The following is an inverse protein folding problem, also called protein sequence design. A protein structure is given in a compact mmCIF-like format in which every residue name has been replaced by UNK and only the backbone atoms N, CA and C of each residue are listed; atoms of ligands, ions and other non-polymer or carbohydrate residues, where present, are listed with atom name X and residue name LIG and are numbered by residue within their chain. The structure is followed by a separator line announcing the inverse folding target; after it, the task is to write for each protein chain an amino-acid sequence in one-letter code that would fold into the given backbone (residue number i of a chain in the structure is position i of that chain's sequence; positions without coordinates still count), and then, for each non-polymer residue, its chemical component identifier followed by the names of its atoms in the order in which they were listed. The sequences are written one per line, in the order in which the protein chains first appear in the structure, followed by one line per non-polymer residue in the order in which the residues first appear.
data_IF_775617185741
#
_entry.id   IF_775617185741
#
_cell.length_a   1.000
_cell.length_b   1.000
_cell.length_c   1.000
_cell.angle_alpha   90.00
_cell.angle_beta   90.00
_cell.angle_gamma   90.00
#
_symmetry.space_group_name_H-M   'P 1'
#
loop_
_entity.id
_entity.type
_entity.pdbx_description
1 polymer ?
#
# COMPACT_ATOMS: atom_id res chain seq x y z
N UNK A 1 -71.36 -33.19 -27.14
CA UNK A 1 -71.48 -32.88 -25.66
C UNK A 1 -69.71 -32.66 -24.83
N UNK A 2 -70.05 -30.97 -24.60
CA UNK A 2 -70.20 -30.63 -23.18
C UNK A 2 -68.70 -31.01 -22.45
N UNK A 3 -68.25 -29.69 -22.26
CA UNK A 3 -67.43 -29.60 -20.40
C UNK A 3 -68.19 -30.30 -19.49
N UNK A 4 -66.94 -30.45 -18.40
CA UNK A 4 -66.40 -29.05 -17.76
C UNK A 4 -65.32 -29.33 -17.01
N UNK A 5 -64.76 -27.86 -16.87
CA UNK A 5 -63.57 -27.61 -15.54
C UNK A 5 -64.27 -28.25 -14.42
N UNK A 6 -63.40 -28.18 -13.27
CA UNK A 6 -63.56 -27.02 -12.20
C UNK A 6 -62.35 -26.61 -11.67
N UNK A 7 -62.50 -26.00 -10.64
CA UNK A 7 -61.83 -24.75 -9.96
C UNK A 7 -61.09 -25.40 -8.98
N UNK A 8 -59.36 -25.25 -8.55
CA UNK A 8 -59.10 -25.21 -7.16
C UNK A 8 -58.34 -24.18 -6.81
N UNK A 9 -58.65 -23.55 -5.99
CA UNK A 9 -57.68 -22.14 -4.69
C UNK A 9 -56.17 -22.14 -4.30
N UNK A 10 -55.98 -21.32 -4.19
CA UNK A 10 -54.83 -20.76 -3.12
C UNK A 10 -53.31 -21.32 -3.47
N UNK A 11 -52.39 -20.98 -2.86
CA UNK A 11 -52.22 -19.14 -2.29
C UNK A 11 -50.93 -18.98 -2.96
N UNK A 12 -50.63 -17.50 -2.57
CA UNK A 12 -49.28 -16.74 -2.55
C UNK A 12 -48.54 -16.87 -2.08
N UNK A 13 -47.35 -17.72 -2.60
CA UNK A 13 -45.68 -17.65 -1.63
C UNK A 13 -45.48 -16.40 -1.83
N UNK A 14 -45.81 -16.09 -0.05
CA UNK A 14 -44.57 -14.72 -0.10
C UNK A 14 -43.09 -14.81 -0.01
N UNK A 15 -42.23 -13.73 -0.31
CA UNK A 15 -40.95 -13.67 -0.06
C UNK A 15 -40.54 -14.35 1.22
N UNK A 16 -39.31 -15.39 0.81
CA UNK A 16 -38.77 -15.70 2.11
C UNK A 16 -37.74 -14.86 2.56
N UNK A 17 -37.89 -14.40 3.33
CA UNK A 17 -36.93 -13.30 4.14
C UNK A 17 -35.74 -13.97 4.47
N UNK A 18 -34.85 -14.98 4.47
CA UNK A 18 -33.88 -15.85 4.80
C UNK A 18 -33.04 -13.81 5.76
N UNK A 19 -32.89 -13.98 7.33
CA UNK A 19 -32.43 -13.26 8.16
C UNK A 19 -30.72 -14.01 8.24
N UNK A 20 -29.89 -13.71 7.54
CA UNK A 20 -28.72 -13.97 8.03
C UNK A 20 -28.25 -13.52 9.78
N UNK A 21 -27.46 -13.96 10.67
CA UNK A 21 -27.05 -14.08 11.63
C UNK A 21 -26.24 -13.16 11.41
N UNK A 22 -26.37 -11.99 12.14
CA UNK A 22 -25.17 -11.35 13.16
C UNK A 22 -23.85 -11.65 13.03
N UNK A 23 -22.87 -10.71 12.38
CA UNK A 23 -21.43 -11.56 12.25
C UNK A 23 -21.18 -10.88 13.88
N UNK A 24 -20.46 -11.71 14.60
CA UNK A 24 -20.00 -11.37 15.85
C UNK A 24 -18.79 -10.43 15.26
N UNK A 25 -18.73 -9.60 16.43
CA UNK A 25 -17.52 -8.76 16.26
C UNK A 25 -16.68 -9.23 16.75
N UNK A 26 -15.83 -9.45 16.21
CA UNK A 26 -14.47 -9.52 15.74
C UNK A 26 -13.38 -8.87 16.59
N UNK A 27 -12.38 -9.27 17.92
CA UNK A 27 -11.94 -8.64 18.81
C UNK A 27 -10.96 -8.46 17.70
N UNK A 28 -9.97 -7.19 18.08
CA UNK A 28 -8.87 -6.60 16.78
C UNK A 28 -7.94 -7.55 17.44
N UNK A 29 -7.18 -7.93 16.44
CA UNK A 29 -6.01 -8.60 16.70
C UNK A 29 -4.84 -7.86 17.46
N UNK A 30 -4.29 -8.99 18.79
CA UNK A 30 -3.73 -8.50 19.40
C UNK A 30 -2.15 -7.94 19.06
N UNK A 31 -2.54 -6.26 19.78
CA UNK A 31 -1.35 -5.13 18.76
C UNK A 31 -0.25 -5.70 19.33
N UNK A 32 0.64 -6.98 18.71
CA UNK A 32 1.85 -7.44 18.73
C UNK A 32 2.76 -6.72 19.52
N UNK A 33 3.52 -6.88 20.80
CA UNK A 33 4.22 -6.17 21.02
C UNK A 33 5.17 -4.97 20.43
N UNK A 34 5.21 -3.71 20.30
CA UNK A 34 6.13 -2.72 20.11
C UNK A 34 7.47 -3.00 20.39
N UNK A 35 8.35 -3.66 19.45
CA UNK A 35 9.48 -3.61 19.30
C UNK A 35 10.02 -3.04 20.22
N UNK A 36 10.42 -2.32 22.04
CA UNK A 36 10.88 -1.65 22.54
C UNK A 36 12.18 -1.12 22.23
N UNK A 37 12.66 -0.03 21.80
CA UNK A 37 13.98 0.14 21.48
C UNK A 37 14.70 -0.71 22.48
N UNK A 38 15.53 -1.52 21.84
CA UNK A 38 17.24 -1.88 22.81
C UNK A 38 17.52 -0.95 23.52
N UNK A 39 17.33 -1.14 24.63
CA UNK A 39 18.07 -0.40 25.99
C UNK A 39 19.92 -0.58 26.28
N UNK A 40 20.33 -1.78 25.60
CA UNK A 40 21.64 -1.97 25.80
C UNK A 40 22.50 -1.01 24.39
N UNK A 41 23.78 -0.17 24.84
CA UNK A 41 24.47 0.83 24.20
C UNK A 41 24.87 -0.29 23.22
N UNK A 42 24.29 0.28 22.30
CA UNK A 42 24.63 -0.21 20.39
C UNK A 42 26.08 -0.42 19.87
N UNK A 43 26.32 -1.90 20.06
CA UNK A 43 27.62 -1.88 19.45
C UNK A 43 28.09 -0.96 18.21
N UNK A 44 29.32 -0.89 18.30
CA UNK A 44 29.88 0.45 17.66
C UNK A 44 30.33 -0.42 15.96
N UNK A 45 29.55 0.34 14.96
CA UNK A 45 30.00 -0.13 14.02
C UNK A 45 31.40 -0.55 13.29
N UNK A 46 30.81 -1.98 12.55
CA UNK A 46 32.33 -1.92 11.90
C UNK A 46 32.66 -1.23 10.23
N UNK A 47 34.03 -0.98 9.96
CA UNK A 47 34.27 -0.30 8.70
C UNK A 47 33.48 -0.41 7.80
N UNK A 48 33.10 -1.87 7.23
CA UNK A 48 32.04 -2.20 6.60
C UNK A 48 30.74 -1.24 6.16
N UNK A 49 30.20 -1.19 7.83
CA UNK A 49 28.98 -0.76 8.38
C UNK A 49 29.22 1.08 7.66
N UNK A 50 30.00 1.41 8.77
CA UNK A 50 30.09 2.62 8.31
C UNK A 50 30.38 2.76 6.65
N UNK A 51 31.08 2.12 5.86
CA UNK A 51 31.07 2.39 4.43
C UNK A 51 29.33 2.43 3.96
N UNK A 52 28.61 1.16 4.26
CA UNK A 52 27.65 0.99 3.55
C UNK A 52 26.50 2.14 4.14
N UNK A 53 26.39 2.95 5.22
CA UNK A 53 25.95 3.85 5.73
C UNK A 53 26.19 5.27 4.52
N UNK A 54 27.26 5.35 4.30
CA UNK A 54 27.62 5.97 3.62
C UNK A 54 27.39 6.02 2.13
N UNK A 55 27.71 4.59 2.11
CA UNK A 55 26.65 4.52 0.21
C UNK A 55 25.48 4.64 0.61
N UNK A 56 24.65 4.18 1.49
CA UNK A 56 23.09 4.62 1.11
C UNK A 56 22.56 6.12 0.88
N UNK A 57 23.79 6.87 2.25
CA UNK A 57 23.21 8.63 1.98
C UNK A 57 23.50 9.06 0.79
N UNK A 58 24.73 8.36 0.02
CA UNK A 58 25.11 8.55 -1.58
C UNK A 58 24.13 8.50 -2.75
N UNK A 59 23.10 7.49 -2.40
CA UNK A 59 21.81 7.13 -3.36
C UNK A 59 21.05 8.25 -3.33
N UNK A 60 20.44 9.21 -2.25
CA UNK A 60 20.13 10.54 -2.66
C UNK A 60 20.90 10.98 -3.54
N UNK A 61 20.55 11.13 -5.01
CA UNK A 61 20.62 12.28 -5.83
C UNK A 61 19.94 13.31 -5.16
N UNK A 62 20.33 14.78 -5.76
CA UNK A 62 19.47 15.81 -6.12
C UNK A 62 18.42 16.11 -6.78
N UNK A 63 18.11 15.07 -7.19
CA UNK A 63 16.70 15.04 -8.48
C UNK A 63 16.20 13.74 -9.05
N UNK A 64 16.03 12.63 -7.62
CA UNK A 64 15.65 11.61 -7.42
C UNK A 64 15.94 10.46 -8.07
N UNK A 65 17.38 10.61 -9.15
CA UNK A 65 18.04 9.38 -10.10
C UNK A 65 18.88 8.92 -8.68
N UNK A 66 18.99 7.57 -8.81
CA UNK A 66 19.72 6.50 -8.45
C UNK A 66 21.53 7.14 -8.63
N UNK A 67 22.47 7.42 -7.24
CA UNK A 67 23.74 7.27 -7.66
C UNK A 67 24.44 6.13 -8.42
N UNK A 68 25.00 6.00 -9.99
CA UNK A 68 25.46 5.29 -10.26
C UNK A 68 26.75 4.23 -9.25
N UNK A 69 27.78 5.81 -8.86
CA UNK A 69 29.20 5.72 -8.30
C UNK A 69 28.37 4.94 -6.58
N UNK A 70 27.43 4.91 -6.25
CA UNK A 70 26.91 4.11 -5.26
C UNK A 70 26.85 2.78 -5.12
N UNK A 71 25.87 2.73 -6.45
CA UNK A 71 25.64 1.35 -6.81
C UNK A 71 26.55 0.15 -6.88
N UNK A 72 27.65 0.90 -7.61
CA UNK A 72 28.80 0.11 -8.10
C UNK A 72 29.75 -0.33 -6.70
N UNK A 73 29.58 0.60 -5.39
CA UNK A 73 30.36 0.11 -4.55
C UNK A 73 29.21 -0.17 -3.40
N UNK A 74 28.50 -0.18 -3.50
CA UNK A 74 27.06 -1.18 -2.50
C UNK A 74 27.17 -2.53 -3.05
N UNK A 75 27.56 -2.88 -4.62
CA UNK A 75 28.56 -4.39 -4.82
C UNK A 75 29.17 -4.66 -4.20
N UNK A 76 30.12 -3.68 -4.34
CA UNK A 76 31.61 -3.76 -3.94
C UNK A 76 31.74 -4.22 -2.50
N UNK A 77 30.86 -3.39 -1.63
CA UNK A 77 31.04 -3.62 -0.27
C UNK A 77 29.91 -4.82 0.46
N UNK A 78 29.51 -4.94 0.08
CA UNK A 78 28.43 -6.44 0.37
C UNK A 78 27.82 -6.60 1.57
N UNK A 79 27.15 -5.34 2.20
CA UNK A 79 26.78 -6.05 3.08
C UNK A 79 25.14 -6.07 2.87
N UNK A 80 24.22 -6.79 3.63
CA UNK A 80 22.74 -6.87 3.17
C UNK A 80 22.07 -5.69 3.26
N UNK A 81 22.51 -5.10 4.55
CA UNK A 81 21.17 -4.05 4.61
C UNK A 81 21.31 -2.87 3.73
N UNK A 82 22.09 -2.96 2.53
CA UNK A 82 22.28 -2.23 1.41
C UNK A 82 21.18 -2.55 0.46
N UNK A 83 20.39 -3.61 0.97
CA UNK A 83 19.11 -4.76 -0.51
C UNK A 83 18.15 -3.46 -0.58
N UNK A 84 17.34 -3.32 0.62
CA UNK A 84 16.10 -2.50 0.42
C UNK A 84 16.44 -0.83 -0.28
N UNK A 85 17.73 -0.66 0.24
CA UNK A 85 18.58 0.57 -0.33
C UNK A 85 18.56 0.44 -2.07
N UNK A 86 19.15 -0.26 -2.85
CA UNK A 86 19.02 -0.83 -4.09
C UNK A 86 18.04 -0.96 -4.77
N UNK A 87 16.68 -1.94 -4.22
CA UNK A 87 15.59 -1.56 -4.34
C UNK A 87 14.94 -0.49 -4.81
N UNK A 88 15.21 -0.08 -3.50
CA UNK A 88 14.15 1.58 -3.36
C UNK A 88 15.26 2.39 -4.97
N UNK A 89 16.40 2.18 -5.21
CA UNK A 89 16.92 2.78 -6.41
C UNK A 89 16.36 2.40 -7.58
N UNK A 90 16.16 0.60 -8.05
CA UNK A 90 15.96 0.64 -8.75
C UNK A 90 14.25 0.97 -9.22
N UNK A 91 13.41 1.14 -8.10
CA UNK A 91 12.33 1.75 -8.70
C UNK A 91 11.94 3.16 -9.22
N UNK A 92 13.32 3.98 -8.95
CA UNK A 92 13.55 4.96 -9.51
C UNK A 92 14.19 5.40 -10.92
N UNK A 93 14.58 4.14 -10.96
CA UNK A 93 15.54 4.62 -12.31
C UNK A 93 14.57 4.18 -13.38
N UNK A 94 14.89 5.15 -14.48
CA UNK A 94 14.43 4.81 -16.02
C UNK A 94 15.65 4.14 -16.73
N UNK A 95 16.86 4.57 -16.51
CA UNK A 95 17.92 3.81 -17.11
C UNK A 95 18.30 2.78 -17.00
N UNK A 96 17.79 1.62 -18.35
CA UNK A 96 17.99 0.54 -18.80
C UNK A 96 19.36 -0.32 -17.75
N UNK A 97 20.82 1.05 -18.10
CA UNK A 97 22.18 0.12 -17.61
C UNK A 97 22.20 0.33 -16.29
N UNK A 98 21.69 1.16 -15.59
CA UNK A 98 21.81 1.61 -14.16
C UNK A 98 21.11 0.61 -13.49
N UNK A 99 19.79 0.51 -13.91
CA UNK A 99 19.13 -0.83 -13.74
C UNK A 99 19.49 -2.35 -13.90
N UNK A 100 19.96 -2.96 -14.60
CA UNK A 100 21.18 -3.72 -14.43
C UNK A 100 22.25 -3.72 -13.62
N UNK A 101 22.49 -2.90 -13.48
CA UNK A 101 23.78 -2.36 -12.37
C UNK A 101 23.50 -3.01 -11.27
N UNK A 102 21.83 -2.14 -10.85
CA UNK A 102 21.40 -2.36 -9.51
C UNK A 102 21.24 -4.11 -10.02
N UNK A 103 20.75 -4.60 -10.11
CA UNK A 103 20.43 -6.00 -10.59
C UNK A 103 21.51 -7.03 -9.93
N UNK A 104 23.00 -6.89 -10.94
CA UNK A 104 24.50 -7.41 -10.72
C UNK A 104 24.60 -6.72 -9.14
N UNK A 105 24.14 -5.57 -8.68
CA UNK A 105 24.61 -5.17 -6.87
C UNK A 105 24.37 -6.35 -6.20
N UNK A 106 22.56 -6.50 -6.39
CA UNK A 106 21.70 -7.25 -5.82
C UNK A 106 21.99 -8.53 -5.65
N UNK A 107 22.32 -9.46 -7.08
CA UNK A 107 22.76 -10.72 -7.23
C UNK A 107 24.19 -11.46 -6.56
N UNK A 108 24.98 -10.03 -6.24
CA UNK A 108 25.99 -10.16 -5.90
C UNK A 108 25.95 -10.09 -3.92
N UNK A 109 25.52 -9.27 -3.42
CA UNK A 109 25.04 -9.61 -2.66
C UNK A 109 24.13 -10.22 -1.67
N UNK A 110 23.26 -10.95 -2.44
CA UNK A 110 22.22 -11.84 -1.93
C UNK A 110 22.77 -13.29 -2.42
N UNK A 111 23.27 -13.59 -3.32
CA UNK A 111 23.40 -14.89 -3.69
C UNK A 111 22.47 -15.16 -5.24
N UNK A 112 21.08 -14.46 -4.94
CA UNK A 112 19.95 -14.48 -5.40
C UNK A 112 19.29 -14.43 -7.11
N UNK A 113 19.66 -14.63 -7.71
CA UNK A 113 19.32 -13.97 -9.58
C UNK A 113 17.55 -14.07 -9.25
N UNK A 114 16.95 -12.84 -9.37
CA UNK A 114 15.06 -12.84 -9.21
C UNK A 114 15.27 -11.53 -10.30
N UNK A 115 14.07 -11.62 -10.95
CA UNK A 115 13.45 -11.19 -11.96
C UNK A 115 14.59 -11.18 -13.66
N UNK A 116 13.85 -11.60 -14.84
CA UNK A 116 14.32 -11.09 -15.95
C UNK A 116 13.77 -10.13 -16.41
N UNK A 117 14.63 -9.15 -17.56
CA UNK A 117 15.33 -8.06 -18.03
C UNK A 117 15.01 -7.34 -18.03
N UNK A 118 13.49 -7.09 -17.16
CA UNK A 118 12.84 -5.26 -17.41
C UNK A 118 11.41 -5.07 -16.19
N UNK A 119 11.70 -6.17 -15.01
CA UNK A 119 11.25 -5.90 -13.85
C UNK A 119 11.94 -6.14 -12.67
N UNK A 120 12.48 -5.24 -12.62
CA UNK A 120 13.94 -5.42 -11.28
C UNK A 120 13.38 -4.68 -9.85
N UNK A 121 11.52 -4.40 -9.56
CA UNK A 121 11.05 -3.78 -8.49
C UNK A 121 10.52 -4.89 -8.00
N UNK A 122 9.18 -5.45 -8.47
CA UNK A 122 8.23 -6.00 -8.01
C UNK A 122 9.06 -7.60 -7.57
N UNK A 123 10.22 -8.02 -8.45
CA UNK A 123 10.44 -9.88 -8.28
C UNK A 123 11.21 -9.54 -6.88
N UNK A 124 12.12 -8.35 -6.80
CA UNK A 124 13.35 -7.90 -5.82
C UNK A 124 12.36 -7.50 -4.06
N UNK A 125 11.05 -6.78 -3.62
CA UNK A 125 10.48 -6.43 -3.30
C UNK A 125 9.52 -7.77 -2.95
N UNK A 126 9.57 -8.69 -3.54
CA UNK A 126 8.62 -10.07 -3.23
C UNK A 126 9.48 -10.94 -2.75
N UNK A 127 10.96 -11.09 -3.27
CA UNK A 127 11.45 -11.77 -3.04
C UNK A 127 12.10 -11.18 -1.08
N UNK A 128 12.45 -10.09 -0.85
CA UNK A 128 12.93 -9.29 1.00
C UNK A 128 11.62 -9.61 1.32
N UNK A 129 10.18 -9.46 0.73
CA UNK A 129 8.98 -10.18 2.09
C UNK A 129 8.87 -11.84 2.08
N UNK A 130 9.73 -12.23 1.73
CA UNK A 130 9.47 -13.49 1.94
C UNK A 130 10.76 -14.30 2.50
N UNK A 131 11.64 -13.24 3.23
CA UNK A 131 12.90 -13.62 3.99
C UNK A 131 12.33 -13.77 5.74
N UNK A 132 13.22 -14.73 6.21
CA UNK A 132 12.71 -14.87 7.65
C UNK A 132 14.34 -15.40 7.93
N UNK A 133 14.46 -14.10 8.82
CA UNK A 133 13.92 -12.73 9.52
C UNK A 133 14.12 -11.87 7.91
N UNK A 134 13.61 -10.72 8.95
CA UNK A 134 12.62 -9.60 7.84
C UNK A 134 14.23 -9.20 6.88
N UNK A 135 14.33 -8.63 6.02
CA UNK A 135 15.69 -7.99 5.51
C UNK A 135 16.15 -6.79 6.27
N UNK A 136 17.34 -6.70 6.83
CA UNK A 136 18.15 -5.96 7.67
C UNK A 136 18.20 -4.20 7.29
N UNK A 137 17.99 -3.97 8.40
CA UNK A 137 18.06 -2.20 7.68
C UNK A 137 19.36 -1.38 8.42
N UNK A 138 19.76 -0.99 7.61
CA UNK A 138 21.65 -0.18 8.08
C UNK A 138 20.95 1.07 9.00
N UNK A 139 22.10 1.72 9.81
CA UNK A 139 21.95 2.13 10.47
C UNK A 139 21.05 3.91 10.56
N UNK A 140 20.41 4.53 10.56
CA UNK A 140 20.03 5.73 10.27
C UNK A 140 19.04 5.42 9.00
N UNK A 141 18.27 4.01 8.10
CA UNK A 141 17.68 3.89 7.41
C UNK A 141 16.04 4.42 7.35
N UNK A 142 15.79 4.54 8.40
CA UNK A 142 14.71 5.34 8.73
C UNK A 142 14.77 6.97 8.23
N UNK A 143 15.60 7.72 8.75
CA UNK A 143 15.96 9.15 8.78
C UNK A 143 16.41 8.98 7.54
N UNK A 144 17.23 7.85 6.17
CA UNK A 144 17.31 8.47 5.25
C UNK A 144 16.16 8.04 3.93
N UNK A 145 15.28 6.75 4.98
CA UNK A 145 13.64 7.19 3.86
C UNK A 145 12.83 8.03 4.10
N UNK A 146 13.05 8.87 5.43
CA UNK A 146 12.04 9.85 5.39
C UNK A 146 12.22 11.27 4.35
N UNK A 147 14.16 11.38 4.24
CA UNK A 147 14.66 12.27 3.62
C UNK A 147 14.23 12.02 2.08
N UNK A 148 14.41 10.61 1.91
CA UNK A 148 14.37 10.46 0.29
C UNK A 148 12.57 10.65 -0.07
N UNK A 149 11.78 10.15 0.62
CA UNK A 149 10.07 10.19 0.29
C UNK A 149 10.12 11.69 0.68
N UNK A 150 10.40 12.72 1.63
CA UNK A 150 10.54 14.01 1.92
C UNK A 150 11.15 14.87 1.00
N UNK A 151 11.67 14.21 -0.15
CA UNK A 151 12.17 14.72 -1.29
C UNK A 151 11.18 14.70 -2.78
N UNK A 152 10.24 13.80 -2.48
CA UNK A 152 8.84 13.86 -3.64
C UNK A 152 7.65 14.70 -2.73
N UNK A 153 7.48 14.46 -1.56
CA UNK A 153 7.10 15.09 -0.09
C UNK A 153 6.98 15.22 0.09
N UNK A 154 7.06 16.88 0.70
CA UNK A 154 7.93 17.16 2.76
C UNK A 154 7.29 16.40 3.71
N UNK A 155 5.36 16.17 3.28
CA UNK A 155 5.02 15.52 4.54
C UNK A 155 5.30 14.19 4.90
N UNK A 156 6.32 13.32 4.19
CA UNK A 156 6.74 12.13 4.69
C UNK A 156 7.56 12.19 5.86
N UNK A 157 8.23 13.32 6.04
CA UNK A 157 8.91 13.89 7.20
C UNK A 157 8.66 13.49 8.55
N UNK A 158 7.27 13.77 8.75
CA UNK A 158 6.47 13.76 9.75
C UNK A 158 6.42 12.12 9.97
N UNK A 159 5.80 11.29 9.36
CA UNK A 159 5.94 9.52 9.38
C UNK A 159 6.90 8.97 9.59
N UNK A 160 7.69 9.04 8.68
CA UNK A 160 9.21 8.68 9.31
C UNK A 160 10.56 9.43 9.20
N UNK A 161 11.06 9.22 10.42
CA UNK A 161 11.81 9.94 11.05
C UNK A 161 12.96 9.17 11.74
N UNK A 162 14.40 9.47 12.22
CA UNK A 162 15.56 8.96 12.92
C UNK A 162 14.37 8.80 14.43
N UNK A 163 14.90 7.45 14.50
CA UNK A 163 14.52 7.01 15.81
C UNK A 163 12.42 6.43 15.71
N UNK A 164 11.79 6.51 14.46
CA UNK A 164 10.63 6.34 14.22
C UNK A 164 10.45 5.15 14.90
N UNK A 165 8.94 4.82 16.02
CA UNK A 165 8.60 3.69 17.05
C UNK A 165 7.94 2.70 15.37
N UNK A 166 8.67 1.55 15.13
CA UNK A 166 8.12 0.61 14.33
C UNK A 166 7.66 -0.92 14.59
N UNK A 167 6.68 -1.20 13.89
CA UNK A 167 6.07 -2.60 14.28
C UNK A 167 6.58 -3.65 13.05
N UNK A 168 7.22 -3.21 11.72
CA UNK A 168 7.16 -3.51 10.74
C UNK A 168 8.81 -2.92 10.02
N UNK A 169 9.76 -3.53 9.22
CA UNK A 169 10.65 -2.97 8.97
C UNK A 169 10.32 -1.84 7.87
N UNK A 170 10.59 -0.57 7.72
CA UNK A 170 10.47 0.84 7.00
C UNK A 170 10.65 0.46 5.78
N UNK A 171 11.59 -0.29 5.32
CA UNK A 171 11.41 -0.74 3.87
C UNK A 171 10.24 -1.36 3.15
N UNK A 172 9.26 -1.03 3.90
CA UNK A 172 8.02 -2.06 3.68
C UNK A 172 7.09 -0.48 3.15
N UNK A 173 7.38 0.34 3.83
CA UNK A 173 6.54 1.60 3.24
C UNK A 173 7.02 2.10 1.90
N UNK A 174 6.30 1.94 1.26
CA UNK A 174 6.20 2.10 -0.39
C UNK A 174 5.29 3.67 -0.76
N UNK A 175 5.85 4.60 -1.55
CA UNK A 175 5.47 5.73 -2.15
C UNK A 175 4.29 5.24 -3.13
N UNK A 176 3.01 5.76 -3.01
CA UNK A 176 1.63 5.31 -3.66
C UNK A 176 1.37 5.65 -5.36
N UNK A 177 2.64 6.74 -5.58
CA UNK A 177 2.63 7.56 -6.75
C UNK A 177 1.62 8.94 -7.02
N UNK A 178 1.50 9.32 -5.87
CA UNK A 178 0.51 10.64 -5.86
C UNK A 178 0.55 11.56 -4.08
N UNK A 179 1.20 12.67 -4.50
CA UNK A 179 1.23 13.76 -3.33
C UNK A 179 0.63 13.22 -2.18
N UNK A 180 0.64 13.40 -1.00
CA UNK A 180 -0.47 13.59 0.10
C UNK A 180 -1.81 14.66 -0.37
N UNK A 181 -2.95 14.06 -0.17
CA UNK A 181 -3.87 15.00 -0.55
C UNK A 181 -3.90 14.86 -1.82
N UNK A 182 -3.65 13.87 -2.92
CA UNK A 182 -3.09 14.27 -3.94
C UNK A 182 -4.68 13.64 -4.85
N UNK A 183 -4.94 12.82 -4.49
CA UNK A 183 -6.55 11.98 -4.95
C UNK A 183 -7.42 13.03 -3.49
N UNK A 184 -8.50 14.05 -3.88
CA UNK A 184 -9.69 14.82 -3.37
C UNK A 184 -10.41 13.80 -3.01
N UNK A 185 -11.04 13.51 -1.62
CA UNK A 185 -12.26 12.83 -1.48
C UNK A 185 -12.92 13.48 -1.53
N UNK A 186 -14.20 12.48 -2.24
CA UNK A 186 -15.57 13.21 -2.05
C UNK A 186 -16.24 13.79 -0.98
N UNK A 187 -16.68 15.17 -0.98
CA UNK A 187 -17.12 15.68 0.31
C UNK A 187 -18.79 16.07 0.40
N UNK A 188 -19.50 15.17 1.08
CA UNK A 188 -20.77 15.20 0.81
C UNK A 188 -21.82 15.63 -0.37
N UNK A 189 -21.12 14.80 -1.61
CA UNK A 189 -21.69 15.16 -2.42
C UNK A 189 -22.98 14.71 -2.38
N UNK A 190 -23.41 15.85 -3.92
CA UNK A 190 -24.82 15.97 -4.02
C UNK A 190 -25.51 14.50 -5.11
N UNK A 191 -26.48 14.19 -4.31
CA UNK A 191 -27.04 12.70 -4.63
C UNK A 191 -28.23 13.31 -5.36
N UNK A 192 -28.63 12.00 -6.51
CA UNK A 192 -30.07 11.94 -7.46
C UNK A 192 -30.19 11.00 -7.36
N UNK A 193 -31.80 11.10 -7.91
CA UNK A 193 -32.43 9.59 -7.67
C UNK A 193 -31.98 8.74 -8.53
N UNK A 194 -32.59 7.06 -8.46
CA UNK A 194 -31.56 6.21 -8.97
C UNK A 194 -32.05 6.53 -10.53
N UNK A 195 -33.77 6.83 -10.84
CA UNK A 195 -33.99 6.91 -12.25
C UNK A 195 -33.61 8.20 -13.27
N UNK A 196 -32.76 9.17 -12.78
CA UNK A 196 -32.02 10.23 -13.16
C UNK A 196 -30.59 9.97 -13.08
N UNK A 197 -30.16 8.45 -12.49
CA UNK A 197 -28.69 8.12 -12.96
C UNK A 197 -28.53 7.57 -14.85
N UNK A 198 -28.52 8.61 -15.65
CA UNK A 198 -28.71 8.30 -16.78
C UNK A 198 -27.03 7.84 -17.63
N UNK A 199 -26.28 8.49 -16.57
CA UNK A 199 -24.97 7.97 -16.75
C UNK A 199 -24.35 6.43 -16.67
N UNK A 200 -25.04 5.91 -15.75
CA UNK A 200 -25.07 4.28 -15.48
C UNK A 200 -25.67 3.61 -16.41
N UNK A 201 -24.64 2.75 -17.17
CA UNK A 201 -25.41 1.08 -17.54
C UNK A 201 -25.58 0.41 -16.40
N UNK A 202 -26.98 -0.36 -16.86
CA UNK A 202 -27.87 -1.34 -15.92
C UNK A 202 -26.79 -2.19 -15.38
N UNK A 203 -25.77 -2.49 -16.01
CA UNK A 203 -24.84 -3.98 -15.28
C UNK A 203 -23.47 -2.98 -14.56
N UNK A 204 -23.24 -1.87 -14.20
CA UNK A 204 -22.51 -1.06 -13.60
C UNK A 204 -22.39 -1.49 -11.88
N UNK A 205 -21.25 -1.56 -11.65
CA UNK A 205 -21.56 -1.80 -10.30
C UNK A 205 -21.13 -0.66 -9.63
N UNK A 206 -21.95 -0.87 -8.17
CA UNK A 206 -22.76 0.22 -7.16
C UNK A 206 -22.14 -0.40 -5.75
N UNK A 207 -21.79 0.41 -5.20
CA UNK A 207 -21.68 -0.30 -3.55
C UNK A 207 -22.75 0.79 -2.54
N UNK A 208 -23.72 -0.75 -2.21
CA UNK A 208 -24.88 0.16 -1.34
C UNK A 208 -24.77 0.33 -0.25
N UNK A 209 -24.89 1.25 0.24
CA UNK A 209 -24.92 1.55 2.03
C UNK A 209 -26.27 1.85 2.50
N UNK A 210 -26.83 0.86 3.53
CA UNK A 210 -28.16 1.64 4.23
C UNK A 210 -27.84 1.60 5.48
N UNK A 211 -27.83 3.05 6.33
CA UNK A 211 -27.79 3.05 7.38
C UNK A 211 -29.38 4.32 8.16
N UNK A 212 -29.54 3.96 9.39
CA UNK A 212 -31.07 4.10 9.56
C UNK A 212 -32.11 4.00 8.99
N UNK A 213 -32.04 3.41 8.20
CA UNK A 213 -33.60 3.50 6.78
C UNK A 213 -32.97 4.27 5.48
N UNK A 214 -32.65 5.10 5.56
CA UNK A 214 -31.91 5.90 4.83
C UNK A 214 -30.82 4.93 3.68
N UNK A 215 -30.74 4.81 1.97
CA UNK A 215 -30.30 4.04 1.33
C UNK A 215 -29.45 4.90 0.66
N UNK A 216 -28.15 5.08 0.26
CA UNK A 216 -27.34 5.54 -0.66
C UNK A 216 -26.39 4.13 -2.24
N UNK A 217 -26.20 4.27 -3.20
CA UNK A 217 -25.71 4.34 -3.62
C UNK A 217 -24.64 4.87 -4.58
N UNK A 218 -23.29 4.12 -4.17
CA UNK A 218 -22.24 5.34 -4.83
C UNK A 218 -21.62 4.23 -6.04
N UNK A 219 -21.57 4.71 -7.15
CA UNK A 219 -20.88 4.12 -8.20
C UNK A 219 -19.16 4.20 -8.17
N UNK A 220 -18.90 2.44 -9.03
CA UNK A 220 -17.74 2.06 -8.54
C UNK A 220 -16.38 3.23 -9.70
N UNK A 221 -17.83 3.92 -10.45
CA UNK A 221 -16.83 4.33 -11.42
C UNK A 221 -16.57 6.03 -11.26
N UNK A 222 -16.94 6.35 -9.71
CA UNK A 222 -16.93 7.40 -9.62
C UNK A 222 -15.71 7.45 -8.13
N UNK A 223 -16.07 6.38 -7.59
CA UNK A 223 -15.34 6.05 -6.39
C UNK A 223 -13.92 5.31 -7.04
N UNK A 224 -13.58 5.32 -8.14
CA UNK A 224 -12.21 4.42 -8.53
C UNK A 224 -11.46 5.77 -9.03
N UNK A 225 -12.07 7.20 -8.88
CA UNK A 225 -11.23 8.37 -8.94
C UNK A 225 -11.10 8.70 -7.49
N UNK A 226 -12.16 8.64 -6.75
CA UNK A 226 -11.39 9.81 -5.62
C UNK A 226 -11.26 8.89 -4.34
N UNK A 227 -11.58 7.20 -4.57
CA UNK A 227 -11.16 6.42 -3.39
C UNK A 227 -11.81 6.48 -1.89
N UNK A 228 -12.07 7.84 -1.60
CA UNK A 228 -12.79 7.84 -0.43
C UNK A 228 -14.08 8.72 -0.86
N UNK A 229 -15.41 8.75 0.05
CA UNK A 229 -16.28 9.85 0.32
C UNK A 229 -16.73 9.88 2.20
N UNK A 230 -16.59 11.22 2.35
CA UNK A 230 -16.71 11.63 3.64
C UNK A 230 -18.51 11.86 3.25
N UNK A 231 -19.63 12.18 4.06
CA UNK A 231 -21.11 11.53 3.72
C UNK A 231 -21.72 11.56 4.91
N UNK A 232 -22.97 11.83 4.87
CA UNK A 232 -24.07 12.06 5.57
C UNK A 232 -25.12 11.01 5.08
N UNK A 233 -25.32 10.06 6.09
CA UNK A 233 -26.82 8.70 5.35
C UNK A 233 -27.20 8.65 7.05
N UNK A 234 -28.22 8.41 6.91
CA UNK A 234 -29.34 8.19 8.03
C UNK A 234 -29.17 8.99 9.29
N UNK A 235 -28.63 10.53 8.85
CA UNK A 235 -27.89 11.06 10.52
C UNK A 235 -26.65 10.93 10.70
N UNK A 236 -25.62 9.89 10.37
CA UNK A 236 -24.47 9.42 10.91
C UNK A 236 -23.10 10.25 9.46
N UNK A 237 -22.63 10.31 10.40
CA UNK A 237 -21.18 10.80 9.44
C UNK A 237 -20.33 9.78 9.16
N UNK A 238 -19.97 9.24 7.81
CA UNK A 238 -19.57 8.20 7.84
C UNK A 238 -18.81 8.43 6.79
N UNK A 239 -17.40 7.53 6.61
CA UNK A 239 -16.40 7.53 5.71
C UNK A 239 -16.24 6.27 4.91
N UNK A 240 -16.05 6.60 3.80
CA UNK A 240 -16.20 5.05 2.91
C UNK A 240 -14.87 4.99 1.78
N UNK A 241 -14.06 4.40 2.10
CA UNK A 241 -12.80 3.69 1.27
C UNK A 241 -13.47 2.77 0.33
N UNK A 242 -12.78 3.21 -1.03
CA UNK A 242 -13.03 2.12 -2.01
C UNK A 242 -11.55 1.79 -2.47
#
# INVERSE_FOLDING_TARGET
TQSPAPSGSAAKGGPSTATAPAASATSPPDRGAVIQPTTEPEAPLTAQEKEAVDIMWRMIDRYGAANRGAVVAAGGNGHRGLVPVLVEAAGRTFEPALALEIARALEKITGSSVGGDFALVDPWYSWMSRQDPPQEELKGFDEWRGELLGSIDPSFRQFIYAGVPARVPIWTVQWGGVVRDGIPPLEFPKTIAAVHADFLQPDEPVFGVTINGESRAYPHRILGWHELVNDQLGGELITFVF
#
